data_IF_611221355390
#
_entry.id   IF_611221355390
#
_cell.length_a   1.000
_cell.length_b   1.000
_cell.length_c   1.000
_cell.angle_alpha   90.00
_cell.angle_beta   90.00
_cell.angle_gamma   90.00
#
_symmetry.space_group_name_H-M   'P 1'
#
loop_
_entity.id
_entity.type
_entity.pdbx_description
1 polymer ?
#
# COMPACT_ATOMS: atom_id res chain seq x y z
N UNK A 1 26.07 0.24 -4.35
CA UNK A 1 26.26 0.22 -5.75
C UNK A 1 27.12 1.88 -6.00
N UNK A 2 28.27 1.39 -6.92
CA UNK A 2 28.79 2.57 -7.33
C UNK A 2 28.42 3.24 -8.27
N UNK A 3 28.00 4.69 -8.28
CA UNK A 3 27.29 5.45 -9.26
C UNK A 3 28.11 5.29 -10.52
N UNK A 4 28.07 5.68 -11.26
CA UNK A 4 28.88 5.10 -12.69
C UNK A 4 28.66 6.41 -13.25
N UNK A 5 29.84 7.66 -13.40
CA UNK A 5 29.81 8.57 -13.57
C UNK A 5 29.27 8.97 -14.99
N UNK A 6 28.28 9.95 -15.14
CA UNK A 6 27.84 9.85 -16.91
C UNK A 6 28.74 10.29 -17.75
N UNK A 7 28.80 9.50 -18.89
CA UNK A 7 29.50 10.49 -20.07
C UNK A 7 29.26 11.35 -20.28
N UNK A 8 30.18 11.93 -21.89
CA UNK A 8 30.05 13.52 -21.93
C UNK A 8 28.95 13.80 -22.64
N UNK A 9 28.53 12.92 -23.52
CA UNK A 9 27.65 12.84 -24.06
C UNK A 9 26.52 13.00 -23.45
N UNK A 10 25.81 12.46 -21.98
CA UNK A 10 24.77 12.07 -21.15
C UNK A 10 24.97 13.85 -20.84
N UNK A 11 26.03 14.28 -20.52
CA UNK A 11 26.00 15.82 -20.27
C UNK A 11 26.00 16.67 -21.16
N UNK A 12 25.98 16.74 -22.06
CA UNK A 12 25.67 17.35 -23.35
C UNK A 12 23.78 17.70 -23.45
N UNK A 13 23.55 16.20 -23.31
CA UNK A 13 22.31 16.10 -23.34
C UNK A 13 21.22 16.52 -22.66
N UNK A 14 21.66 17.02 -20.90
CA UNK A 14 21.48 17.22 -20.03
C UNK A 14 21.71 18.85 -20.03
N UNK A 15 22.69 19.66 -21.02
CA UNK A 15 22.73 21.02 -20.88
C UNK A 15 21.94 21.51 -22.11
N UNK A 16 21.57 20.48 -23.17
CA UNK A 16 20.48 21.02 -23.93
C UNK A 16 19.10 21.14 -23.73
N UNK A 17 18.93 20.20 -22.71
CA UNK A 17 17.78 19.81 -21.88
C UNK A 17 17.28 20.65 -21.21
N UNK A 18 18.24 21.13 -20.52
CA UNK A 18 18.11 22.43 -19.63
C UNK A 18 17.95 23.99 -20.19
N UNK A 19 18.64 23.90 -21.31
CA UNK A 19 17.85 25.28 -22.37
C UNK A 19 16.66 25.17 -23.24
N UNK A 20 16.07 24.40 -22.19
CA UNK A 20 14.11 24.39 -22.97
C UNK A 20 13.65 25.55 -23.63
N UNK A 21 13.07 25.75 -25.07
CA UNK A 21 12.10 26.88 -24.79
C UNK A 21 11.60 27.26 -23.94
N UNK A 22 10.60 26.94 -22.91
CA UNK A 22 10.53 27.61 -22.35
C UNK A 22 11.39 28.78 -21.28
N UNK A 23 12.41 28.37 -21.02
CA UNK A 23 13.37 29.02 -20.37
C UNK A 23 13.79 30.62 -21.11
N UNK A 24 14.55 30.04 -21.78
CA UNK A 24 14.65 30.70 -23.37
C UNK A 24 13.97 32.03 -23.60
N UNK A 25 12.52 31.81 -23.46
CA UNK A 25 11.28 32.67 -23.96
C UNK A 25 11.01 33.59 -22.70
N UNK A 26 10.87 33.25 -21.92
CA UNK A 26 11.04 33.39 -20.75
C UNK A 26 12.78 34.80 -20.62
N UNK A 27 13.63 34.11 -20.75
CA UNK A 27 13.94 35.09 -20.20
C UNK A 27 14.72 36.33 -21.05
N UNK A 28 14.55 36.08 -22.76
CA UNK A 28 14.20 37.06 -23.53
C UNK A 28 12.87 37.68 -23.34
N UNK A 29 11.73 37.54 -22.82
CA UNK A 29 10.98 38.59 -22.20
C UNK A 29 11.49 39.35 -21.72
N UNK A 30 11.99 38.48 -20.01
CA UNK A 30 12.43 39.60 -19.17
C UNK A 30 13.28 40.42 -19.36
N UNK A 31 14.40 40.08 -20.38
CA UNK A 31 15.43 41.09 -20.42
C UNK A 31 15.08 42.06 -21.23
N UNK A 32 14.11 41.68 -22.83
CA UNK A 32 13.34 42.84 -23.32
C UNK A 32 12.40 43.67 -22.30
N UNK A 33 11.67 43.15 -21.31
CA UNK A 33 10.90 44.44 -20.54
C UNK A 33 11.75 44.96 -19.69
N UNK A 34 13.03 44.79 -19.09
CA UNK A 34 13.94 45.53 -18.18
C UNK A 34 14.74 46.63 -19.13
N UNK A 35 14.91 46.17 -20.44
CA UNK A 35 15.44 46.73 -21.47
C UNK A 35 14.28 47.89 -21.56
N UNK A 36 12.73 48.03 -21.83
CA UNK A 36 11.74 49.02 -22.33
C UNK A 36 11.93 49.41 -20.82
N UNK A 37 11.92 49.01 -19.68
CA UNK A 37 11.68 49.77 -18.40
C UNK A 37 12.94 50.81 -18.11
N UNK A 38 13.98 50.25 -18.82
CA UNK A 38 15.24 51.40 -18.31
C UNK A 38 15.61 52.33 -19.55
N UNK A 39 15.10 51.99 -20.86
CA UNK A 39 14.96 52.50 -21.89
C UNK A 39 15.14 54.37 -21.72
N UNK A 40 14.15 55.07 -20.60
CA UNK A 40 14.10 56.34 -21.36
C UNK A 40 15.32 57.03 -20.03
N UNK A 41 16.47 55.92 -19.77
CA UNK A 41 17.65 56.65 -18.74
C UNK A 41 18.89 56.59 -19.88
N UNK A 42 18.40 55.68 -21.18
CA UNK A 42 19.56 55.78 -21.84
C UNK A 42 19.43 56.71 -23.14
N UNK A 43 20.66 57.02 -23.56
CA UNK A 43 20.83 57.71 -24.64
C UNK A 43 20.76 56.38 -25.81
N UNK A 44 20.68 55.71 -25.81
CA UNK A 44 20.73 54.43 -26.96
C UNK A 44 19.44 54.08 -27.62
N UNK A 45 19.60 54.02 -28.63
CA UNK A 45 18.11 53.72 -29.36
C UNK A 45 17.61 52.39 -28.74
N UNK A 46 16.13 52.29 -28.28
CA UNK A 46 15.34 51.13 -27.74
C UNK A 46 15.51 49.75 -28.32
N UNK A 47 15.69 49.81 -29.90
CA UNK A 47 16.03 48.37 -29.84
C UNK A 47 17.45 48.03 -30.04
N UNK A 48 18.26 48.15 -29.74
CA UNK A 48 19.54 48.54 -29.99
C UNK A 48 19.82 48.02 -28.40
N UNK A 49 19.32 48.20 -27.44
CA UNK A 49 19.45 48.28 -26.07
C UNK A 49 18.64 47.33 -25.40
N UNK A 50 17.27 47.01 -26.27
CA UNK A 50 16.29 45.51 -26.33
C UNK A 50 17.71 44.38 -27.03
N UNK A 51 18.19 44.49 -28.08
CA UNK A 51 19.55 43.15 -28.44
C UNK A 51 20.24 42.84 -27.44
N UNK A 52 21.07 44.36 -26.92
CA UNK A 52 22.15 43.99 -25.98
C UNK A 52 21.49 43.41 -24.76
N UNK A 53 20.55 43.86 -23.98
CA UNK A 53 19.99 42.91 -23.01
C UNK A 53 19.21 42.16 -22.93
N UNK A 54 18.62 41.22 -24.45
CA UNK A 54 19.00 39.78 -24.45
C UNK A 54 20.11 38.98 -24.91
N UNK A 55 21.00 39.52 -25.43
CA UNK A 55 22.31 38.83 -25.67
C UNK A 55 22.66 38.54 -23.76
N UNK A 56 23.05 40.15 -22.99
CA UNK A 56 23.31 39.37 -21.34
C UNK A 56 22.49 38.43 -20.84
N UNK A 57 21.30 38.65 -20.84
CA UNK A 57 20.00 37.37 -20.56
C UNK A 57 20.33 35.90 -20.99
N UNK A 58 20.81 35.79 -22.41
CA UNK A 58 20.50 34.75 -22.99
C UNK A 58 22.49 34.12 -22.35
N UNK A 59 23.52 34.92 -22.01
CA UNK A 59 24.38 34.93 -21.51
C UNK A 59 24.50 34.75 -20.15
N UNK A 60 23.55 34.53 -19.32
CA UNK A 60 23.35 34.39 -17.62
C UNK A 60 22.99 33.05 -17.73
N UNK A 61 21.35 33.07 -18.98
CA UNK A 61 21.07 31.59 -18.86
C UNK A 61 22.02 30.60 -19.26
N UNK A 62 22.70 30.57 -20.19
CA UNK A 62 24.18 29.76 -20.53
C UNK A 62 24.85 29.09 -19.47
N UNK A 63 25.27 30.25 -18.58
CA UNK A 63 25.98 30.36 -17.48
C UNK A 63 24.95 29.42 -16.21
N UNK A 64 24.09 29.55 -16.36
CA UNK A 64 23.19 28.66 -15.23
C UNK A 64 22.91 27.99 -15.56
N UNK A 65 22.61 27.15 -17.19
CA UNK A 65 22.47 26.53 -17.08
C UNK A 65 23.58 25.50 -17.03
N UNK A 66 24.55 25.56 -17.48
CA UNK A 66 26.18 25.37 -17.95
C UNK A 66 26.46 24.89 -16.12
N UNK A 67 26.73 25.65 -15.71
CA UNK A 67 26.44 25.36 -13.83
C UNK A 67 25.76 24.48 -13.18
N UNK A 68 24.35 24.27 -13.74
CA UNK A 68 23.29 23.40 -13.31
C UNK A 68 24.29 21.86 -13.50
N UNK A 69 24.89 21.74 -15.23
CA UNK A 69 25.48 20.40 -15.43
C UNK A 69 26.96 20.13 -15.21
N UNK A 70 27.73 21.33 -14.77
CA UNK A 70 29.16 21.23 -14.88
C UNK A 70 29.66 22.26 -13.70
N UNK A 71 30.54 21.84 -12.51
CA UNK A 71 31.60 20.89 -12.21
C UNK A 71 30.37 19.79 -11.72
N UNK A 72 31.02 18.51 -12.26
CA UNK A 72 30.06 17.08 -12.14
C UNK A 72 30.26 16.85 -9.96
N UNK A 73 31.74 17.11 -9.81
CA UNK A 73 31.98 16.97 -8.53
C UNK A 73 31.99 18.14 -7.71
N UNK A 74 31.30 18.68 -6.36
CA UNK A 74 31.46 19.99 -5.97
C UNK A 74 31.90 19.62 -4.58
N UNK A 75 33.08 20.26 -3.84
CA UNK A 75 33.51 20.49 -2.35
C UNK A 75 32.33 20.31 -1.93
N UNK A 76 32.28 19.10 -0.23
CA UNK A 76 30.81 19.41 0.63
C UNK A 76 30.20 20.84 1.34
N UNK A 77 31.43 21.54 1.30
CA UNK A 77 30.58 22.90 1.26
C UNK A 77 30.22 23.77 0.50
N UNK A 78 30.05 24.04 -0.92
CA UNK A 78 30.00 24.42 -1.87
C UNK A 78 28.36 23.82 -2.23
N UNK A 79 27.33 24.65 -2.35
CA UNK A 79 26.32 24.31 -2.37
C UNK A 79 26.08 24.41 -4.43
N UNK A 80 25.83 23.76 -5.55
CA UNK A 80 25.22 24.13 -6.46
C UNK A 80 24.74 25.39 -6.82
N UNK A 81 23.54 25.70 -5.99
CA UNK A 81 22.53 26.71 -6.30
C UNK A 81 23.40 28.26 -5.99
N UNK A 82 24.56 28.00 -4.63
CA UNK A 82 25.19 29.38 -4.69
C UNK A 82 26.16 29.75 -5.23
N UNK A 83 26.66 28.32 -6.28
CA UNK A 83 27.61 28.33 -7.38
C UNK A 83 26.54 29.05 -8.80
N UNK A 84 25.44 28.64 -8.98
CA UNK A 84 24.99 28.78 -9.58
C UNK A 84 24.33 30.54 -9.78
N UNK A 85 23.95 30.69 -8.64
CA UNK A 85 23.86 32.75 -8.26
C UNK A 85 24.94 33.54 -8.16
N UNK A 86 26.10 32.93 -7.97
CA UNK A 86 27.79 33.31 -8.13
C UNK A 86 27.77 33.70 -9.43
N UNK A 87 27.73 32.41 -10.54
CA UNK A 87 27.71 32.26 -11.71
C UNK A 87 27.30 33.73 -12.66
N UNK A 88 25.80 33.50 -12.28
CA UNK A 88 25.23 34.48 -12.98
C UNK A 88 25.34 36.16 -12.59
N UNK A 89 25.58 36.51 -11.14
CA UNK A 89 26.13 37.60 -10.61
C UNK A 89 27.42 37.92 -11.38
N UNK A 90 28.55 37.14 -11.68
CA UNK A 90 29.77 37.58 -12.30
C UNK A 90 29.29 37.78 -14.23
N UNK A 91 28.69 36.54 -14.54
CA UNK A 91 27.95 36.45 -16.03
C UNK A 91 27.50 37.89 -16.53
N UNK A 92 26.70 38.92 -15.72
CA UNK A 92 25.78 39.58 -16.54
C UNK A 92 26.72 40.87 -16.62
N UNK A 93 27.73 41.39 -15.50
CA UNK A 93 28.55 42.22 -15.77
C UNK A 93 29.84 42.23 -17.14
N UNK A 94 30.12 40.80 -16.68
CA UNK A 94 31.21 40.32 -18.13
C UNK A 94 30.25 40.47 -19.01
N UNK A 95 29.39 39.68 -19.61
CA UNK A 95 28.28 39.80 -20.38
C UNK A 95 28.19 41.41 -21.21
N UNK A 96 27.82 42.27 -20.23
CA UNK A 96 27.50 43.37 -20.38
C UNK A 96 28.82 44.17 -21.11
N UNK A 97 30.54 44.14 -20.23
CA UNK A 97 31.22 44.51 -20.54
C UNK A 97 31.90 43.80 -22.07
N UNK A 98 31.32 42.90 -22.71
CA UNK A 98 31.86 42.05 -23.54
C UNK A 98 30.97 42.75 -24.52
N UNK A 99 29.78 43.06 -24.87
CA UNK A 99 28.65 44.10 -25.22
C UNK A 99 28.66 45.05 -26.05
N UNK A 100 29.38 45.70 -24.27
CA UNK A 100 29.81 47.35 -24.86
C UNK A 100 31.39 46.92 -25.45
N UNK A 101 32.19 45.93 -25.56
CA UNK A 101 33.18 46.97 -25.84
C UNK A 101 33.50 46.10 -27.53
N UNK A 102 32.31 44.82 -27.80
CA UNK A 102 31.95 44.94 -29.59
C UNK A 102 31.40 45.71 -30.25
N UNK A 103 30.11 47.22 -28.97
CA UNK A 103 29.91 48.17 -30.04
C UNK A 103 30.72 49.23 -29.90
N UNK A 104 32.14 48.97 -29.40
CA UNK A 104 33.37 50.08 -29.66
C UNK A 104 34.46 49.46 -30.73
N UNK A 105 34.36 47.99 -31.55
CA UNK A 105 35.10 48.02 -31.90
C UNK A 105 36.33 46.90 -31.59
N UNK A 106 36.43 46.96 -29.92
CA UNK A 106 37.26 46.87 -29.41
C UNK A 106 37.94 47.75 -28.79
N UNK A 107 37.92 48.76 -29.02
CA UNK A 107 38.77 50.15 -28.64
C UNK A 107 38.26 50.54 -27.27
N UNK A 108 38.98 50.43 -26.41
CA UNK A 108 39.53 50.31 -24.84
C UNK A 108 38.86 51.77 -24.62
N UNK A 109 39.75 52.85 -25.12
CA UNK A 109 40.13 54.30 -25.01
C UNK A 109 38.61 55.17 -25.26
N UNK A 110 38.30 54.58 -26.28
CA UNK A 110 36.83 55.11 -27.39
C UNK A 110 35.46 54.70 -25.98
N UNK A 111 35.93 53.82 -25.28
CA UNK A 111 34.75 53.05 -23.72
C UNK A 111 34.78 54.25 -23.20
N UNK A 112 36.39 54.24 -22.09
CA UNK A 112 36.52 55.09 -21.06
C UNK A 112 36.05 56.79 -21.71
N UNK A 113 36.24 57.00 -22.97
CA UNK A 113 36.30 58.89 -22.91
C UNK A 113 34.50 59.19 -23.13
N UNK A 114 33.53 58.52 -23.10
CA UNK A 114 32.40 58.40 -23.57
C UNK A 114 31.82 58.48 -21.87
N UNK A 115 31.19 59.34 -21.16
CA UNK A 115 30.74 59.05 -20.06
C UNK A 115 29.06 58.71 -20.26
N UNK A 116 28.23 58.76 -21.27
CA UNK A 116 26.81 58.17 -21.79
C UNK A 116 27.29 56.75 -21.91
N UNK A 117 28.59 56.04 -22.36
CA UNK A 117 28.50 54.76 -22.38
C UNK A 117 29.00 53.93 -21.44
N UNK A 118 29.88 54.77 -20.52
CA UNK A 118 29.96 54.52 -19.45
C UNK A 118 28.79 54.34 -17.92
N UNK A 119 27.98 55.60 -17.91
CA UNK A 119 26.78 55.33 -17.18
C UNK A 119 25.91 54.34 -17.87
N UNK A 120 25.49 54.05 -19.33
CA UNK A 120 24.89 52.66 -19.41
C UNK A 120 25.35 51.58 -19.36
N UNK A 121 27.01 51.25 -19.20
CA UNK A 121 27.33 50.25 -18.45
C UNK A 121 27.28 50.13 -16.62
N UNK A 122 27.34 50.73 -16.37
CA UNK A 122 26.92 50.66 -14.78
C UNK A 122 25.54 50.33 -14.81
N UNK A 123 24.36 50.60 -15.26
CA UNK A 123 23.32 50.66 -15.19
C UNK A 123 22.81 49.32 -15.40
N UNK A 124 23.58 49.26 -16.88
CA UNK A 124 23.04 47.91 -16.91
C UNK A 124 23.53 46.86 -16.29
N UNK A 125 24.89 46.74 -15.83
CA UNK A 125 25.48 45.84 -15.49
C UNK A 125 24.88 45.98 -13.62
N UNK A 126 24.69 46.77 -13.00
CA UNK A 126 24.27 47.17 -11.55
C UNK A 126 22.81 46.74 -11.92
N UNK A 127 21.82 46.90 -12.30
CA UNK A 127 20.45 46.28 -12.76
C UNK A 127 20.70 44.76 -12.87
N UNK A 128 21.54 44.61 -13.55
CA UNK A 128 21.68 43.09 -14.16
C UNK A 128 22.08 42.16 -12.94
N UNK A 129 22.82 42.76 -12.01
CA UNK A 129 23.63 42.10 -10.65
C UNK A 129 22.70 41.84 -9.81
N UNK A 130 21.87 42.83 -9.46
CA UNK A 130 20.57 42.57 -8.88
C UNK A 130 19.53 41.45 -9.18
N UNK A 131 19.24 41.99 -10.49
CA UNK A 131 18.09 41.02 -11.37
C UNK A 131 18.27 39.51 -11.64
N UNK A 132 19.32 39.87 -11.82
CA UNK A 132 19.54 38.34 -12.65
C UNK A 132 20.05 37.37 -11.35
N UNK A 133 20.22 37.13 -9.73
CA UNK A 133 20.62 36.42 -8.99
C UNK A 133 18.96 36.24 -8.72
N UNK A 134 18.24 37.15 -8.18
CA UNK A 134 16.87 37.10 -8.00
C UNK A 134 16.18 36.23 -9.29
N UNK A 135 15.90 36.25 -10.38
CA UNK A 135 15.57 35.88 -11.37
C UNK A 135 16.25 34.34 -11.15
N UNK A 136 17.19 33.92 -10.89
CA UNK A 136 17.97 32.15 -10.51
C UNK A 136 17.37 32.25 -9.74
N UNK A 137 17.14 32.71 -8.83
CA UNK A 137 16.73 32.23 -6.99
C UNK A 137 15.57 32.00 -7.44
N UNK A 138 14.42 32.81 -7.90
CA UNK A 138 12.96 32.15 -8.12
C UNK A 138 12.85 31.36 -9.46
N UNK A 139 13.76 31.07 -10.12
CA UNK A 139 13.59 29.53 -10.99
C UNK A 139 13.94 28.01 -10.20
N UNK A 140 15.20 28.48 -9.03
CA UNK A 140 15.86 27.27 -8.52
C UNK A 140 14.21 26.92 -7.32
N UNK A 141 13.92 28.21 -6.54
CA UNK A 141 12.64 27.64 -5.69
C UNK A 141 11.82 27.17 -6.84
N UNK A 142 10.92 27.59 -7.66
CA UNK A 142 10.16 27.00 -8.68
C UNK A 142 10.35 25.53 -9.04
N UNK A 143 11.56 25.11 -9.29
CA UNK A 143 12.33 23.37 -9.61
C UNK A 143 11.55 22.84 -8.31
N UNK A 144 12.88 23.61 -7.45
CA UNK A 144 12.49 22.66 -5.92
C UNK A 144 11.27 22.25 -5.65
N UNK A 145 9.86 23.32 -5.47
CA UNK A 145 8.82 23.19 -4.96
C UNK A 145 8.33 22.03 -6.42
N UNK A 146 8.51 22.33 -7.50
CA UNK A 146 7.87 21.13 -8.25
C UNK A 146 8.66 19.72 -8.48
N UNK A 147 9.86 19.78 -7.50
CA UNK A 147 10.21 18.33 -6.98
C UNK A 147 9.86 17.82 -6.11
N UNK A 148 9.20 18.64 -5.16
CA UNK A 148 8.66 18.13 -3.99
C UNK A 148 7.32 17.94 -3.81
N UNK A 149 6.83 18.78 -5.04
CA UNK A 149 5.14 18.34 -5.10
C UNK A 149 5.08 16.90 -5.69
N UNK A 150 6.00 16.65 -7.05
CA UNK A 150 5.76 15.57 -7.51
C UNK A 150 6.41 14.12 -6.65
N UNK A 151 7.48 14.43 -5.32
CA UNK A 151 7.70 13.38 -4.63
C UNK A 151 6.07 13.19 -3.48
N UNK A 152 5.31 14.53 -2.97
CA UNK A 152 4.62 13.73 -2.48
C UNK A 152 3.03 13.41 -3.29
N UNK A 153 3.08 13.65 -4.22
CA UNK A 153 2.33 12.76 -4.63
C UNK A 153 2.54 11.85 -4.97
N UNK A 154 3.75 11.16 -5.36
CA UNK A 154 4.19 10.12 -5.32
C UNK A 154 4.04 9.11 -4.29
N UNK A 155 3.79 9.42 -2.93
CA UNK A 155 3.71 9.09 -1.91
C UNK A 155 2.34 8.55 -1.46
N UNK A 156 1.57 9.85 -1.72
CA UNK A 156 -0.02 9.66 -1.62
C UNK A 156 -0.37 8.29 -2.98
N UNK A 157 -0.09 8.42 -3.92
CA UNK A 157 -0.32 7.40 -4.92
C UNK A 157 0.44 5.77 -4.02
N UNK A 158 1.56 5.84 -3.41
CA UNK A 158 2.10 4.76 -2.97
C UNK A 158 1.13 4.36 -1.99
N UNK A 159 0.69 4.96 -1.27
CA UNK A 159 -0.18 4.79 0.21
C UNK A 159 -1.44 4.72 -0.20
N UNK A 160 -2.60 5.04 -1.33
CA UNK A 160 -3.42 4.71 -1.71
C UNK A 160 -3.29 3.65 -2.36
N UNK A 161 -2.21 2.80 -2.81
CA UNK A 161 -2.21 1.91 -3.55
C UNK A 161 -2.19 0.57 -2.24
N UNK A 162 -0.93 0.90 -1.26
CA UNK A 162 -1.36 -0.42 -0.44
C UNK A 162 -2.30 -0.17 0.18
N UNK A 163 -3.18 0.84 0.79
CA UNK A 163 -4.68 0.68 1.67
C UNK A 163 -5.38 -0.48 1.06
N UNK A 164 -5.59 0.17 -0.56
CA UNK A 164 -6.24 -0.91 -1.52
C UNK A 164 -6.13 -2.20 -1.44
N UNK A 165 -4.08 -2.99 -1.58
CA UNK A 165 -3.73 -3.75 -1.45
C UNK A 165 -4.20 -4.85 0.07
N UNK A 166 -4.03 -3.69 0.99
CA UNK A 166 -4.66 -4.31 2.44
C UNK A 166 -6.06 -4.47 2.38
N UNK A 167 -6.77 -3.63 1.40
CA UNK A 167 -8.42 -4.09 1.88
C UNK A 167 -8.57 -5.37 1.03
N UNK A 168 -7.99 -5.33 -0.30
CA UNK A 168 -8.04 -6.65 -0.79
C UNK A 168 -7.63 -8.10 -0.36
N UNK A 169 -6.75 -8.05 0.27
CA UNK A 169 -6.46 -8.73 1.35
C UNK A 169 -7.43 -9.38 2.26
N UNK A 170 -7.91 -8.15 2.88
CA UNK A 170 -8.32 -8.49 3.85
C UNK A 170 -10.40 -9.40 3.17
N UNK A 171 -10.86 -8.48 2.24
CA UNK A 171 -11.76 -9.18 1.49
C UNK A 171 -11.36 -10.37 1.00
N UNK A 172 -10.53 -11.04 0.43
CA UNK A 172 -10.15 -12.16 0.27
C UNK A 172 -10.23 -13.30 1.17
N UNK A 173 -9.49 -12.81 2.64
CA UNK A 173 -9.85 -13.25 4.32
C UNK A 173 -11.07 -14.05 4.50
N UNK A 174 -11.88 -12.71 4.22
CA UNK A 174 -12.96 -12.79 4.65
C UNK A 174 -14.15 -14.20 3.75
N UNK A 175 -13.63 -13.73 2.55
CA UNK A 175 -14.28 -14.62 1.60
C UNK A 175 -13.71 -16.08 1.45
N UNK A 176 -12.54 -16.25 2.13
CA UNK A 176 -12.05 -17.67 2.12
C UNK A 176 -12.78 -18.55 3.79
N UNK A 177 -13.48 -17.59 4.61
CA UNK A 177 -13.64 -17.91 6.07
C UNK A 177 -15.01 -18.64 5.63
N UNK A 178 -15.86 -18.75 5.04
CA UNK A 178 -17.47 -19.30 4.37
C UNK A 178 -16.60 -20.30 3.38
N UNK A 179 -16.84 -21.40 3.54
CA UNK A 179 -16.93 -22.24 1.90
C UNK A 179 -17.52 -21.68 1.16
N UNK A 180 -17.19 -21.01 -0.20
CA UNK A 180 -18.42 -20.76 -1.25
C UNK A 180 -18.92 -21.87 -1.72
N UNK A 181 -18.19 -23.01 -2.21
CA UNK A 181 -18.57 -24.38 -2.51
C UNK A 181 -19.83 -25.12 -1.49
N UNK A 182 -19.48 -24.46 -0.40
CA UNK A 182 -20.99 -25.11 0.41
C UNK A 182 -22.07 -24.48 0.19
N UNK A 183 -22.04 -23.68 0.20
CA UNK A 183 -23.07 -21.92 -0.17
C UNK A 183 -23.88 -22.40 -1.71
N UNK A 184 -23.13 -22.54 -2.19
CA UNK A 184 -23.57 -23.09 -3.55
C UNK A 184 -24.26 -24.22 -3.74
N UNK A 185 -23.73 -25.17 -3.19
CA UNK A 185 -24.18 -26.73 -3.20
C UNK A 185 -25.53 -27.03 -2.25
N UNK A 186 -25.56 -25.99 -1.13
CA UNK A 186 -26.63 -25.83 -0.07
C UNK A 186 -27.86 -25.26 -0.98
N UNK A 187 -27.75 -24.01 -1.85
CA UNK A 187 -28.42 -23.10 -2.33
C UNK A 187 -29.11 -24.39 -3.36
N UNK A 188 -28.20 -24.59 -4.27
CA UNK A 188 -28.74 -25.72 -5.55
C UNK A 188 -29.21 -26.76 -5.10
N UNK A 189 -29.06 -27.30 -3.49
CA UNK A 189 -30.29 -28.32 -3.20
C UNK A 189 -31.40 -27.98 -2.46
N UNK A 190 -31.20 -26.70 -2.15
CA UNK A 190 -32.51 -26.03 -1.78
C UNK A 190 -33.81 -26.06 -3.14
N UNK A 191 -33.05 -25.16 -4.46
CA UNK A 191 -33.70 -25.09 -5.74
C UNK A 191 -34.20 -26.10 -5.70
N UNK A 192 -33.48 -27.32 -6.35
CA UNK A 192 -34.07 -28.94 -6.67
C UNK A 192 -35.15 -29.04 -5.78
N UNK A 193 -35.25 -28.94 -4.07
CA UNK A 193 -36.25 -29.67 -3.03
C UNK A 193 -37.43 -28.40 -3.48
N UNK A 194 -37.29 -27.17 -3.87
CA UNK A 194 -38.46 -26.26 -4.49
C UNK A 194 -39.03 -27.00 -6.09
N UNK A 195 -37.98 -27.22 -7.11
CA UNK A 195 -38.45 -27.51 -8.07
C UNK A 195 -39.40 -28.79 -8.10
N UNK A 196 -39.04 -29.80 -6.80
CA UNK A 196 -39.45 -31.08 -6.57
C UNK A 196 -40.85 -30.96 -5.84
N UNK A 197 -41.25 -29.71 -5.16
CA UNK A 197 -42.67 -29.32 -4.53
C UNK A 197 -42.22 -29.82 -3.25
N UNK A 198 -40.88 -30.44 -2.88
CA UNK A 198 -40.97 -30.88 -1.32
C UNK A 198 -41.32 -29.89 -0.55
N UNK A 199 -41.88 -30.37 0.48
CA UNK A 199 -42.50 -29.85 2.12
C UNK A 199 -41.15 -29.71 2.60
N UNK A 200 -39.75 -29.69 2.22
CA UNK A 200 -38.53 -29.60 3.41
C UNK A 200 -37.55 -28.70 2.63
N UNK A 201 -38.07 -28.19 1.60
CA UNK A 201 -37.36 -26.95 1.20
C UNK A 201 -37.21 -25.81 1.62
N UNK A 202 -38.26 -25.43 2.66
CA UNK A 202 -38.71 -23.78 3.47
C UNK A 202 -37.88 -24.09 5.11
N UNK A 203 -37.78 -25.88 4.89
CA UNK A 203 -36.97 -25.93 6.47
C UNK A 203 -35.36 -26.06 6.15
N UNK A 204 -35.10 -26.12 5.13
CA UNK A 204 -33.53 -26.47 4.78
C UNK A 204 -32.96 -24.87 4.08
N UNK A 205 -33.91 -23.94 3.90
CA UNK A 205 -34.06 -22.65 3.72
C UNK A 205 -33.86 -21.99 5.14
N UNK A 206 -34.52 -22.40 5.93
CA UNK A 206 -34.46 -21.67 6.81
C UNK A 206 -33.38 -21.50 8.32
N UNK A 207 -32.89 -22.91 8.40
CA UNK A 207 -31.66 -23.75 9.00
C UNK A 207 -29.93 -22.91 7.92
N UNK A 208 -30.52 -22.80 6.97
CA UNK A 208 -29.67 -21.81 5.64
C UNK A 208 -28.87 -20.21 6.70
N UNK A 209 -30.40 -19.70 6.21
CA UNK A 209 -30.30 -18.55 7.11
C UNK A 209 -30.13 -18.34 8.62
N UNK A 210 -30.69 -19.10 9.38
CA UNK A 210 -30.20 -19.79 10.76
C UNK A 210 -28.59 -19.57 10.93
N UNK A 211 -27.91 -20.63 10.18
CA UNK A 211 -26.60 -21.04 10.10
C UNK A 211 -25.31 -19.21 9.67
N UNK A 212 -26.30 -18.67 8.65
CA UNK A 212 -25.66 -17.39 8.24
C UNK A 212 -25.39 -16.25 9.07
N UNK A 213 -26.96 -16.31 9.66
CA UNK A 213 -27.07 -15.48 10.81
C UNK A 213 -26.03 -15.55 11.91
N UNK A 214 -25.96 -16.64 12.36
CA UNK A 214 -24.73 -17.04 13.18
C UNK A 214 -23.55 -16.96 13.19
N UNK A 215 -23.06 -17.43 12.20
CA UNK A 215 -21.78 -17.39 11.20
C UNK A 215 -21.10 -15.64 10.51
N UNK A 216 -22.24 -15.39 10.12
CA UNK A 216 -21.25 -13.66 9.14
C UNK A 216 -20.83 -12.68 10.67
N UNK A 217 -21.69 -12.26 11.21
CA UNK A 217 -21.18 -11.71 12.54
C UNK A 217 -19.61 -12.08 13.05
N UNK A 218 -19.15 -13.18 13.24
CA UNK A 218 -18.19 -13.68 14.15
C UNK A 218 -17.41 -13.88 12.89
N UNK A 219 -17.49 -13.92 11.97
CA UNK A 219 -15.82 -13.57 10.66
C UNK A 219 -15.14 -12.42 11.07
N UNK A 220 -15.80 -11.15 12.11
CA UNK A 220 -15.01 -10.48 12.20
C UNK A 220 -15.07 -10.08 13.52
N UNK A 221 -15.01 -10.83 14.64
CA UNK A 221 -14.76 -10.96 15.67
C UNK A 221 -13.57 -11.24 16.21
N UNK A 222 -12.91 -10.46 17.17
CA UNK A 222 -11.10 -10.64 17.69
C UNK A 222 -11.45 -12.07 18.89
N UNK A 223 -12.40 -12.35 19.49
CA UNK A 223 -12.81 -13.14 20.30
C UNK A 223 -14.07 -13.61 20.39
N UNK A 224 -14.43 -14.87 21.48
CA UNK A 224 -15.52 -15.73 20.82
C UNK A 224 -16.01 -16.31 22.16
N UNK A 225 -16.84 -16.82 22.64
CA UNK A 225 -16.76 -18.00 23.71
C UNK A 225 -17.53 -19.20 23.28
N UNK A 226 -17.21 -20.17 24.04
CA UNK A 226 -17.60 -21.45 23.81
C UNK A 226 -19.51 -21.61 23.47
N UNK A 227 -19.94 -20.81 23.87
CA UNK A 227 -21.44 -20.95 24.10
C UNK A 227 -21.60 -20.60 22.44
N UNK A 228 -21.65 -19.49 22.14
CA UNK A 228 -21.33 -18.82 20.51
C UNK A 228 -20.87 -19.98 20.00
N UNK A 229 -19.93 -20.63 19.80
CA UNK A 229 -19.33 -21.46 19.18
C UNK A 229 -20.11 -22.77 18.87
N UNK A 230 -20.43 -23.36 20.29
CA UNK A 230 -21.73 -24.33 19.87
C UNK A 230 -22.90 -23.92 19.64
N UNK A 231 -23.72 -22.86 19.68
CA UNK A 231 -24.35 -22.27 18.96
C UNK A 231 -24.65 -22.04 17.37
N UNK A 232 -23.42 -21.69 17.07
CA UNK A 232 -22.72 -22.04 15.48
C UNK A 232 -22.86 -23.35 14.59
N UNK A 233 -22.11 -24.40 15.50
CA UNK A 233 -21.91 -25.78 15.35
C UNK A 233 -23.44 -26.31 15.09
N UNK A 234 -23.78 -26.26 16.26
CA UNK A 234 -25.68 -26.33 16.01
C UNK A 234 -26.52 -26.13 14.85
N UNK A 235 -26.46 -24.62 14.47
CA UNK A 235 -27.51 -24.68 13.61
C UNK A 235 -25.98 -25.16 12.08
N UNK A 236 -25.38 -25.43 11.92
CA UNK A 236 -24.20 -25.67 11.31
C UNK A 236 -25.17 -27.51 11.12
N UNK A 237 -24.82 -28.00 12.25
CA UNK A 237 -25.14 -29.54 12.01
C UNK A 237 -26.78 -29.63 11.68
N UNK A 238 -27.71 -28.88 12.19
CA UNK A 238 -28.85 -28.81 11.52
C UNK A 238 -28.71 -28.93 9.77
N UNK A 239 -28.66 -27.86 9.95
CA UNK A 239 -28.30 -27.96 8.21
C UNK A 239 -27.66 -28.79 7.16
N UNK A 240 -26.90 -29.56 7.87
CA UNK A 240 -25.95 -31.00 7.07
C UNK A 240 -27.07 -32.12 7.71
N UNK A 241 -27.71 -32.29 8.44
CA UNK A 241 -28.90 -33.39 9.12
C UNK A 241 -30.02 -33.45 8.28
N UNK A 242 -30.57 -31.97 7.81
CA UNK A 242 -31.57 -31.83 7.01
C UNK A 242 -31.14 -32.27 5.19
N UNK A 243 -29.77 -31.95 5.48
CA UNK A 243 -29.31 -32.04 3.35
C UNK A 243 -28.91 -33.89 3.85
N UNK A 244 -28.70 -34.06 4.86
CA UNK A 244 -28.28 -35.86 4.99
C UNK A 244 -28.86 -36.69 5.70
N UNK A 245 -30.17 -36.66 5.73
CA UNK A 245 -31.37 -37.35 7.28
C UNK A 245 -30.63 -38.52 7.53
N UNK A 246 -30.53 -39.53 6.45
CA UNK A 246 -30.27 -41.15 7.23
C UNK A 246 -28.66 -41.27 6.68
N UNK A 247 -27.71 -40.30 6.58
CA UNK A 247 -26.73 -40.06 7.05
C UNK A 247 -25.73 -39.89 7.88
N UNK A 248 -26.41 -38.85 8.33
CA UNK A 248 -25.70 -38.11 9.70
C UNK A 248 -26.92 -38.24 10.42
N UNK A 249 -25.90 -38.97 11.35
CA UNK A 249 -26.72 -38.53 13.60
C UNK A 249 -25.58 -37.44 13.92
N UNK A 250 -25.84 -36.35 14.75
CA UNK A 250 -25.48 -36.12 15.93
C UNK A 250 -25.72 -35.83 17.18
N UNK A 251 -25.16 -35.49 18.18
CA UNK A 251 -25.22 -34.93 19.84
C UNK A 251 -24.23 -34.02 19.74
N UNK A 252 -24.38 -33.03 21.04
CA UNK A 252 -23.73 -32.41 21.48
C UNK A 252 -24.25 -32.25 23.09
N UNK A 253 -23.12 -32.50 23.83
CA UNK A 253 -23.19 -32.61 25.11
C UNK A 253 -21.91 -31.36 25.71
N UNK A 254 -22.27 -30.34 26.27
CA UNK A 254 -21.86 -28.94 26.63
C UNK A 254 -22.21 -28.95 28.18
N UNK A 255 -20.91 -28.89 29.12
CA UNK A 255 -20.68 -28.49 30.54
C UNK A 255 -21.41 -26.89 30.83
N UNK A 256 -22.28 -26.64 31.23
CA UNK A 256 -23.19 -25.06 30.76
C UNK A 256 -21.78 -24.08 31.42
N UNK A 257 -21.19 -24.73 32.56
CA UNK A 257 -19.87 -24.12 33.07
C UNK A 257 -18.70 -23.29 31.82
N UNK A 258 -19.13 -24.43 31.06
CA UNK A 258 -17.46 -24.11 29.61
C UNK A 258 -18.11 -23.16 28.84
N UNK A 259 -19.18 -22.58 29.00
CA UNK A 259 -20.35 -21.79 27.70
C UNK A 259 -19.19 -19.93 27.67
N UNK A 260 -19.01 -19.93 28.98
CA UNK A 260 -18.20 -18.69 29.06
C UNK A 260 -16.75 -18.39 28.89
N UNK A 261 -16.15 -19.83 28.44
CA UNK A 261 -15.01 -19.43 28.09
C UNK A 261 -14.46 -19.10 27.05
N UNK A 262 -13.26 -17.87 26.80
CA UNK A 262 -12.86 -17.43 25.52
C UNK A 262 -12.30 -18.65 24.39
N UNK A 263 -12.97 -18.57 23.66
CA UNK A 263 -12.43 -19.05 22.29
C UNK A 263 -12.21 -18.33 21.15
N UNK A 264 -11.27 -19.14 20.22
CA UNK A 264 -11.05 -18.27 18.73
C UNK A 264 -12.31 -18.72 18.02
N UNK A 265 -12.57 -17.20 17.22
CA UNK A 265 -13.80 -17.72 16.60
C UNK A 265 -13.78 -19.25 15.42
N UNK A 266 -14.60 -19.48 15.19
CA UNK A 266 -14.90 -20.94 13.97
C UNK A 266 -13.69 -22.09 14.29
N UNK A 267 -13.34 -21.99 15.98
CA UNK A 267 -12.39 -23.12 16.42
C UNK A 267 -13.10 -24.37 16.01
N UNK A 268 -14.66 -24.62 16.67
CA UNK A 268 -14.84 -25.90 16.63
C UNK A 268 -15.47 -26.07 15.68
N UNK A 269 -16.22 -25.10 14.91
CA UNK A 269 -17.05 -25.27 13.47
C UNK A 269 -16.15 -25.81 12.37
N UNK A 270 -14.80 -25.23 12.73
CA UNK A 270 -13.41 -26.36 11.61
C UNK A 270 -13.50 -27.69 12.05
N UNK A 271 -13.57 -27.99 13.76
CA UNK A 271 -13.44 -29.37 13.50
C UNK A 271 -14.53 -30.10 13.02
N UNK A 272 -15.95 -29.51 13.39
CA UNK A 272 -16.59 -30.01 12.76
C UNK A 272 -16.85 -30.51 10.89
N UNK A 273 -16.51 -28.96 10.45
CA UNK A 273 -16.74 -29.37 9.43
C UNK A 273 -15.44 -30.15 8.62
N UNK A 274 -14.33 -30.65 9.35
CA UNK A 274 -13.81 -31.52 8.89
C UNK A 274 -13.94 -32.88 9.25
N UNK A 275 -14.52 -33.15 10.06
CA UNK A 275 -15.75 -34.51 10.49
C UNK A 275 -16.69 -34.67 9.81
N UNK A 276 -17.27 -34.07 8.75
CA UNK A 276 -18.34 -34.37 8.07
C UNK A 276 -17.57 -34.29 6.44
N UNK A 277 -16.65 -32.94 6.40
CA UNK A 277 -16.36 -33.66 4.74
C UNK A 277 -14.97 -34.43 4.81
N UNK A 278 -14.37 -35.25 5.75
CA UNK A 278 -13.22 -35.83 5.79
C UNK A 278 -13.89 -37.06 6.44
N UNK A 279 -14.91 -37.35 7.22
CA UNK A 279 -15.69 -38.30 7.88
C UNK A 279 -16.85 -39.12 7.20
N UNK A 280 -17.56 -38.04 7.04
CA UNK A 280 -19.18 -38.75 7.12
C UNK A 280 -19.48 -38.44 5.35
N UNK A 281 -19.28 -37.25 4.31
CA UNK A 281 -19.32 -37.37 3.17
C UNK A 281 -18.95 -38.44 2.80
N UNK A 282 -17.52 -39.32 2.62
CA UNK A 282 -17.12 -39.57 2.09
C UNK A 282 -18.02 -41.15 2.05
N UNK A 283 -18.34 -41.41 3.42
CA UNK A 283 -19.05 -42.57 3.92
C UNK A 283 -20.09 -42.88 3.24
N UNK A 284 -20.55 -44.31 2.52
CA UNK A 284 -21.73 -44.57 2.11
C UNK A 284 -22.44 -44.40 2.87
N UNK A 285 -22.21 -45.58 4.24
CA UNK A 285 -23.48 -45.55 4.95
C UNK A 285 -23.60 -44.76 5.95
N UNK A 286 -22.72 -42.89 5.70
CA UNK A 286 -22.92 -41.95 6.79
C UNK A 286 -22.23 -42.40 8.19
N UNK A 287 -22.33 -41.65 9.25
CA UNK A 287 -22.07 -42.08 10.68
C UNK A 287 -22.75 -40.46 11.55
N UNK A 288 -21.89 -40.76 12.74
CA UNK A 288 -22.50 -40.07 13.85
C UNK A 288 -20.99 -39.25 13.89
N UNK A 289 -21.70 -37.99 14.93
CA UNK A 289 -20.59 -36.35 14.98
C UNK A 289 -21.31 -36.93 16.67
N UNK A 290 -20.08 -36.56 17.35
CA UNK A 290 -20.21 -36.21 18.86
C UNK A 290 -19.60 -35.16 19.52
N UNK A 291 -20.36 -34.27 19.77
CA UNK A 291 -19.82 -32.86 20.40
C UNK A 291 -19.48 -32.58 21.55
N UNK A 292 -18.64 -33.04 22.39
CA UNK A 292 -18.56 -33.16 23.95
C UNK A 292 -17.75 -31.76 24.63
N UNK A 293 -17.65 -31.17 25.59
CA UNK A 293 -17.68 -30.52 26.06
C UNK A 293 -17.07 -30.11 27.63
N UNK A 294 -16.14 -30.54 27.99
CA UNK A 294 -16.12 -30.80 29.01
C UNK A 294 -14.96 -30.00 29.84
N UNK A 295 -15.22 -29.67 31.09
CA UNK A 295 -14.38 -29.11 32.63
C UNK A 295 -13.43 -30.49 33.14
N UNK A 296 -11.85 -30.16 32.88
CA UNK A 296 -10.70 -30.93 33.46
C UNK A 296 -10.18 -30.49 34.23
N UNK A 297 -10.04 -30.99 35.81
CA UNK A 297 -9.26 -30.42 36.52
C UNK A 297 -9.63 -29.22 37.85
N UNK A 298 -9.08 -28.96 38.59
CA UNK A 298 -9.26 -28.13 39.51
C UNK A 298 -8.42 -26.94 39.80
N UNK A 299 -8.60 -25.88 40.35
CA UNK A 299 -8.10 -24.81 40.31
C UNK A 299 -7.43 -24.16 39.56
N UNK A 300 -6.19 -24.40 39.59
CA UNK A 300 -5.04 -23.57 38.39
C UNK A 300 -5.09 -24.40 37.36
N UNK A 301 -5.10 -25.21 37.21
CA UNK A 301 -5.21 -26.48 36.54
C UNK A 301 -5.98 -27.07 35.66
N UNK A 302 -7.14 -26.60 36.01
CA UNK A 302 -8.39 -26.46 35.18
C UNK A 302 -8.27 -26.07 33.64
N UNK A 303 -8.90 -27.44 32.78
CA UNK A 303 -8.68 -26.86 31.49
C UNK A 303 -10.29 -27.35 30.82
N UNK A 304 -10.40 -26.91 29.98
CA UNK A 304 -11.66 -27.17 28.55
C UNK A 304 -11.23 -28.00 28.04
N UNK A 305 -11.90 -28.76 28.05
CA UNK A 305 -11.72 -30.23 26.74
C UNK A 305 -12.90 -30.25 25.63
N UNK A 306 -12.58 -29.87 24.54
CA UNK A 306 -13.66 -30.05 23.35
C UNK A 306 -13.22 -31.56 22.64
N UNK A 307 -14.34 -31.92 22.84
CA UNK A 307 -14.11 -33.43 21.64
C UNK A 307 -14.69 -33.27 20.62
N UNK A 308 -14.60 -33.27 18.95
CA UNK A 308 -15.16 -33.73 18.27
C UNK A 308 -15.04 -35.29 17.44
N UNK A 309 -15.97 -35.91 18.02
CA UNK A 309 -15.72 -37.57 17.32
C UNK A 309 -16.87 -38.21 16.60
N UNK A 310 -16.37 -38.81 15.08
CA UNK A 310 -16.99 -38.98 14.17
C UNK A 310 -16.34 -40.58 13.69
N UNK A 311 -17.82 -41.09 13.44
CA UNK A 311 -17.38 -42.57 12.81
C UNK A 311 -17.62 -42.73 11.85
N UNK A 312 -16.82 -41.92 11.03
CA UNK A 312 -16.74 -41.84 9.27
C UNK A 312 -15.87 -42.52 9.04
N UNK A 313 -15.20 -42.61 7.61
CA UNK A 313 -14.16 -43.35 7.27
C UNK A 313 -12.85 -43.50 7.87
N UNK A 314 -12.32 -42.66 8.95
CA UNK A 314 -11.33 -42.45 9.38
C UNK A 314 -10.21 -42.08 8.67
N UNK A 315 -9.15 -41.82 9.56
CA UNK A 315 -7.52 -41.05 8.89
C UNK A 315 -7.40 -41.96 7.63
N UNK A 316 -7.38 -41.49 6.77
CA UNK A 316 -6.27 -42.02 5.36
C UNK A 316 -5.12 -41.61 5.24
N UNK A 317 -4.34 -42.75 5.48
CA UNK A 317 -2.62 -43.03 5.57
C UNK A 317 -2.20 -42.01 4.53
N UNK A 318 -1.18 -41.05 4.24
CA UNK A 318 -0.41 -40.43 4.08
C UNK A 318 -1.03 -38.80 3.40
N UNK A 319 -2.58 -38.46 3.78
CA UNK A 319 -2.89 -36.95 3.92
C UNK A 319 -1.88 -36.08 5.04
N UNK A 320 -1.43 -35.12 4.33
CA UNK A 320 -1.07 -34.32 5.41
C UNK A 320 -2.18 -33.38 5.77
N UNK A 321 -2.47 -33.01 6.73
CA UNK A 321 -3.46 -32.46 7.50
C UNK A 321 -3.91 -31.27 6.76
N UNK A 322 -4.70 -31.02 6.46
CA UNK A 322 -5.04 -29.94 5.43
C UNK A 322 -5.49 -28.71 6.11
N UNK A 323 -5.27 -28.07 4.88
CA UNK A 323 -4.50 -26.39 5.35
C UNK A 323 -6.04 -26.00 6.47
N UNK A 324 -6.85 -26.56 6.47
CA UNK A 324 -7.97 -25.71 7.42
C UNK A 324 -7.21 -25.94 9.04
N UNK A 325 -6.83 -27.51 9.15
CA UNK A 325 -6.75 -27.90 10.77
C UNK A 325 -5.18 -26.82 11.06
N UNK A 326 -4.26 -26.76 9.68
CA UNK A 326 -2.84 -26.31 10.30
C UNK A 326 -3.24 -24.59 10.58
N UNK A 327 -4.00 -24.26 9.89
CA UNK A 327 -4.67 -22.44 10.06
C UNK A 327 -5.15 -22.37 11.66
N UNK A 328 -5.79 -23.38 11.93
CA UNK A 328 -6.80 -23.65 13.08
C UNK A 328 -5.38 -23.84 14.29
N UNK A 329 -4.56 -24.19 14.33
CA UNK A 329 -3.77 -24.98 14.91
C UNK A 329 -2.59 -23.50 15.20
N UNK A 330 -2.64 -22.71 13.94
CA UNK A 330 -1.59 -21.16 14.06
C UNK A 330 -2.31 -20.28 14.69
N UNK A 331 -3.76 -20.30 14.36
CA UNK A 331 -4.34 -18.97 15.16
C UNK A 331 -4.48 -19.72 16.37
N UNK A 332 -4.88 -21.01 17.05
CA UNK A 332 -4.12 -21.29 18.67
C UNK A 332 -3.51 -20.92 19.20
N UNK A 333 -2.13 -21.36 18.47
CA UNK A 333 -1.05 -20.56 19.00
C UNK A 333 -0.88 -19.12 19.37
N UNK A 334 -1.41 -18.22 18.72
CA UNK A 334 -1.52 -16.91 18.25
C UNK A 334 -2.26 -16.26 19.31
N UNK A 335 -3.55 -16.99 19.71
CA UNK A 335 -4.58 -15.78 20.06
C UNK A 335 -4.41 -16.78 21.65
N UNK A 336 -3.46 -18.49 22.18
CA UNK A 336 -3.83 -18.88 23.48
C UNK A 336 -2.59 -19.46 24.08
N UNK A 337 -1.79 -19.09 22.82
CA UNK A 337 -0.28 -19.32 23.57
C UNK A 337 -0.25 -21.26 23.15
N UNK A 338 1.14 -21.48 23.84
CA UNK A 338 1.70 -23.18 23.67
C UNK A 338 0.58 -23.82 24.54
N UNK A 339 -0.26 -23.16 25.57
CA UNK A 339 -1.12 -24.07 26.32
C UNK A 339 -2.63 -24.97 25.30
N UNK A 340 -2.66 -23.83 24.02
CA UNK A 340 -3.73 -24.90 23.59
C UNK A 340 -3.29 -25.71 22.57
N UNK A 341 -3.96 -27.03 22.79
CA UNK A 341 -3.36 -28.46 22.23
C UNK A 341 -4.44 -28.74 20.78
N UNK A 342 -4.28 -29.55 20.14
CA UNK A 342 -4.83 -29.92 18.97
C UNK A 342 -4.28 -31.19 18.61
N UNK A 343 -4.98 -32.37 19.14
CA UNK A 343 -4.77 -34.10 18.67
C UNK A 343 -5.61 -34.45 18.11
N UNK A 344 -5.68 -35.00 17.18
CA UNK A 344 -6.07 -36.14 16.28
C UNK A 344 -6.22 -37.88 16.45
N UNK A 345 -6.76 -38.52 16.82
CA UNK A 345 -6.57 -40.01 16.70
C UNK A 345 -7.86 -40.68 16.48
N UNK A 346 -7.70 -41.75 16.11
CA UNK A 346 -8.48 -42.93 15.53
C UNK A 346 -9.62 -43.33 16.43
N UNK A 347 -10.39 -43.33 16.13
CA UNK A 347 -11.38 -44.35 16.68
C UNK A 347 -11.98 -45.66 16.20
N UNK A 348 -12.35 -46.72 16.97
CA UNK A 348 -12.12 -47.50 17.03
C UNK A 348 -13.68 -47.95 16.86
N UNK A 349 -14.41 -48.73 15.84
CA UNK A 349 -13.69 -49.44 14.87
C UNK A 349 -13.13 -48.40 13.41
N UNK A 350 -13.68 -47.45 13.38
CA UNK A 350 -13.87 -46.34 12.32
C UNK A 350 -13.96 -45.03 12.81
N UNK A 351 -13.26 -43.62 12.39
CA UNK A 351 -13.47 -42.61 12.62
C UNK A 351 -12.43 -41.83 13.13
N UNK A 352 -12.83 -40.64 13.59
CA UNK A 352 -11.53 -39.87 13.68
C UNK A 352 -12.36 -38.85 15.16
N UNK A 353 -11.09 -38.79 15.87
CA UNK A 353 -11.70 -37.75 17.22
C UNK A 353 -10.59 -36.56 17.52
N UNK A 354 -10.75 -35.30 17.04
CA UNK A 354 -10.51 -34.07 17.48
C UNK A 354 -10.42 -33.58 18.79
N UNK A 355 -9.06 -33.83 19.34
CA UNK A 355 -9.63 -33.13 20.94
C UNK A 355 -8.47 -31.85 20.44
N UNK A 356 -9.44 -30.86 21.17
CA UNK A 356 -9.02 -29.60 21.64
C UNK A 356 -8.55 -29.36 23.29
N UNK A 357 -7.72 -28.81 23.73
CA UNK A 357 -7.06 -27.93 24.97
C UNK A 357 -6.77 -27.43 25.12
N UNK A 358 -7.94 -26.46 25.93
CA UNK A 358 -7.94 -24.89 25.69
C UNK A 358 -7.81 -24.69 27.51
N UNK A 359 -6.85 -23.67 27.58
CA UNK A 359 -6.69 -22.95 29.11
C UNK A 359 -7.80 -22.26 29.95
N UNK A 360 -8.23 -22.33 31.04
CA UNK A 360 -9.01 -21.42 31.21
C UNK A 360 -8.30 -20.14 31.85
N UNK A 361 -8.54 -19.27 30.49
CA UNK A 361 -8.07 -17.54 31.13
C UNK A 361 -9.38 -16.93 32.45
N UNK A 362 -9.42 -17.04 33.35
CA UNK A 362 -9.92 -16.18 33.95
C UNK A 362 -10.03 -14.55 33.46
N UNK A 363 -10.90 -14.02 33.21
CA UNK A 363 -11.24 -12.77 32.50
C UNK A 363 -11.01 -11.74 33.81
#
# INVERSE_FOLDING_TARGET
MPQTLPTHAQTLRAFFRGLNPQRVTFTLGISSLLALVLSPVFVTPTPVLVGRSMVIGLLALLTFVGLECWPRRLPRWLARWLLQLVGVALAVPLGTLVVYMVAVGGNFAAFWQSEARMMGFLYTAASGLVLGPLVAMAALYRQRDAEARSQALGFELERSELERRALDARLRLLHAQIEPHFLFNTLANVRALVDAGSPKASAVLSSLIAYLRAAVPRLNDEASNLGQEIQLVRAYLELMHLRMPDRLAYALDVAPAAERLICPPMTVLTLVENAIRHGIDPSEEGGRIDVTVQLEGEGAAQRCRVQVRDTGVGLRQGGSPGLGLANLRERLQLSLGAQAQLHLSEVQPHGVCAELILPIQKP
#
